data_IF_729135377686
#
_entry.id   IF_729135377686
#
_cell.length_a   1.000
_cell.length_b   1.000
_cell.length_c   1.000
_cell.angle_alpha   90.00
_cell.angle_beta   90.00
_cell.angle_gamma   90.00
#
_symmetry.space_group_name_H-M   'P 1'
#
loop_
_entity.id
_entity.type
_entity.pdbx_description
1 polymer ?
#
# COMPACT_ATOMS: atom_id res chain seq x y z
N UNK A 1 26.72 -5.36 -14.68
CA UNK A 1 26.00 -3.87 -15.23
C UNK A 1 24.55 -4.03 -14.55
N UNK A 2 24.75 -3.27 -13.62
CA UNK A 2 23.39 -2.92 -12.96
C UNK A 2 22.94 -1.74 -13.46
N UNK A 3 21.80 -2.18 -13.94
CA UNK A 3 20.20 -1.44 -14.39
C UNK A 3 19.85 -0.98 -13.42
N UNK A 4 20.08 0.83 -13.32
CA UNK A 4 19.15 1.74 -12.57
C UNK A 4 17.86 1.44 -12.74
N UNK A 5 17.55 0.67 -11.69
CA UNK A 5 16.02 1.17 -10.99
C UNK A 5 15.55 2.27 -11.13
N UNK A 6 14.93 2.77 -11.55
CA UNK A 6 14.36 4.27 -11.49
C UNK A 6 13.13 4.31 -10.07
N UNK A 7 14.19 4.97 -8.66
CA UNK A 7 13.73 5.28 -7.63
C UNK A 7 12.25 6.12 -7.80
N UNK A 8 11.53 5.66 -8.15
CA UNK A 8 9.92 6.25 -7.47
C UNK A 8 9.27 6.20 -6.22
N UNK A 9 10.08 5.27 -5.26
CA UNK A 9 9.81 5.36 -4.00
C UNK A 9 10.71 5.58 -3.04
N UNK A 10 11.65 6.76 -3.13
CA UNK A 10 12.83 7.52 -2.08
C UNK A 10 12.08 8.37 -1.34
N UNK A 11 11.27 8.97 -0.81
CA UNK A 11 10.96 9.99 0.48
C UNK A 11 9.54 9.53 0.49
N UNK A 12 9.34 8.52 1.93
CA UNK A 12 8.17 8.98 2.56
C UNK A 12 7.52 6.82 3.59
N UNK A 13 8.93 7.03 4.02
CA UNK A 13 8.39 6.05 5.21
C UNK A 13 9.61 6.53 6.43
N UNK A 14 9.28 7.57 6.96
CA UNK A 14 9.83 8.19 8.01
C UNK A 14 9.50 9.46 8.87
N UNK A 15 8.01 9.06 9.22
CA UNK A 15 7.76 9.79 9.92
C UNK A 15 6.11 9.20 10.52
N UNK A 16 5.96 8.06 11.07
CA UNK A 16 4.39 7.85 12.09
C UNK A 16 5.59 8.00 13.57
N UNK A 17 6.03 8.67 13.91
CA UNK A 17 6.60 8.74 15.35
C UNK A 17 5.02 9.02 16.25
N UNK A 18 4.76 8.05 17.06
CA UNK A 18 4.12 8.05 17.96
C UNK A 18 3.68 9.39 18.75
N UNK A 19 2.38 9.75 19.04
CA UNK A 19 1.72 10.87 20.37
C UNK A 19 1.80 12.21 20.40
N UNK A 20 0.49 13.11 20.50
CA UNK A 20 0.22 13.69 21.34
C UNK A 20 0.59 15.03 21.30
N UNK A 21 -0.13 15.72 20.58
CA UNK A 21 0.03 17.45 20.66
C UNK A 21 -0.91 17.97 19.73
N UNK A 22 -2.07 18.56 21.02
CA UNK A 22 -3.31 19.79 20.43
C UNK A 22 -2.71 20.82 19.85
N UNK A 23 -3.33 20.74 17.99
CA UNK A 23 -3.30 22.18 17.34
C UNK A 23 -4.29 22.06 17.08
N UNK A 24 -5.25 23.05 17.91
CA UNK A 24 -6.25 23.69 17.31
C UNK A 24 -6.52 24.12 15.57
N UNK A 25 -6.77 23.32 14.94
CA UNK A 25 -6.97 23.91 13.74
C UNK A 25 -8.54 24.09 13.30
N UNK A 26 -8.89 25.53 13.48
CA UNK A 26 -10.45 25.88 12.40
C UNK A 26 -10.76 24.80 11.75
N UNK A 27 -11.72 24.30 11.76
CA UNK A 27 -13.36 23.59 11.01
C UNK A 27 -13.81 24.47 10.10
N UNK A 28 -13.36 24.98 8.82
CA UNK A 28 -14.55 25.13 8.27
C UNK A 28 -15.18 24.12 7.29
N UNK A 29 -15.99 24.09 7.75
CA UNK A 29 -17.14 22.71 7.57
C UNK A 29 -17.47 22.89 5.56
N UNK A 30 -16.54 21.67 5.31
CA UNK A 30 -17.49 20.83 3.99
C UNK A 30 -18.27 19.76 3.98
N UNK A 31 -19.45 19.93 4.46
CA UNK A 31 -20.48 18.65 4.38
C UNK A 31 -19.69 17.97 3.52
N UNK A 32 -19.02 16.73 3.63
CA UNK A 32 -19.22 15.57 3.03
C UNK A 32 -20.62 14.80 3.60
N UNK A 33 -21.24 13.85 2.70
CA UNK A 33 -22.25 12.55 2.75
C UNK A 33 -22.05 11.76 3.63
N UNK A 34 -23.32 11.59 4.33
CA UNK A 34 -22.74 10.52 5.58
C UNK A 34 -22.16 9.00 4.66
N UNK A 35 -20.93 8.95 5.04
CA UNK A 35 -20.47 7.64 4.91
C UNK A 35 -20.86 6.65 5.92
N UNK A 36 -21.89 5.60 5.84
CA UNK A 36 -21.93 5.35 7.12
C UNK A 36 -20.98 4.58 8.50
N UNK A 37 -20.61 5.49 9.25
CA UNK A 37 -20.09 5.64 9.92
C UNK A 37 -19.39 3.62 10.73
N UNK A 38 -18.44 3.40 9.69
CA UNK A 38 -18.26 1.70 10.03
C UNK A 38 -17.49 1.73 11.49
N UNK A 39 -18.47 0.78 12.71
CA UNK A 39 -17.47 0.97 13.95
C UNK A 39 -15.99 0.62 13.96
N UNK A 40 -15.70 1.53 15.08
CA UNK A 40 -14.45 1.52 15.36
C UNK A 40 -13.60 0.27 15.69
N UNK A 41 -12.81 0.04 14.80
CA UNK A 41 -12.06 -1.55 14.90
C UNK A 41 -11.19 -1.89 16.61
N UNK A 42 -11.83 -2.73 17.21
CA UNK A 42 -11.02 -2.92 18.73
C UNK A 42 -9.83 -2.92 18.31
N UNK A 43 -8.87 -2.64 18.33
CA UNK A 43 -7.40 -2.89 18.27
C UNK A 43 -6.76 -2.75 19.53
N UNK A 44 -6.02 -4.26 19.78
CA UNK A 44 -5.43 -4.85 20.73
C UNK A 44 -4.06 -3.30 21.07
N UNK A 45 -4.05 -2.98 22.36
CA UNK A 45 -2.91 -2.11 22.70
C UNK A 45 -1.69 -2.99 22.59
N UNK A 46 -0.37 -2.36 22.64
CA UNK A 46 0.79 -2.93 22.15
C UNK A 46 1.17 -2.80 23.62
N UNK A 47 1.67 -3.82 24.13
CA UNK A 47 2.37 -4.49 25.77
C UNK A 47 3.65 -3.65 25.29
N UNK A 48 3.92 -2.92 26.26
CA UNK A 48 5.06 -2.15 26.70
C UNK A 48 5.92 -2.53 26.89
N UNK A 49 6.50 -4.02 26.85
CA UNK A 49 7.71 -4.72 27.00
C UNK A 49 7.47 -5.29 25.36
N UNK A 50 7.02 -5.19 24.52
CA UNK A 50 6.82 -5.62 23.39
C UNK A 50 6.88 -4.15 22.04
N UNK A 51 6.58 -3.37 22.81
CA UNK A 51 6.89 -2.17 22.28
C UNK A 51 8.79 -1.78 22.18
N UNK A 52 9.12 -1.78 23.72
CA UNK A 52 11.09 -1.20 23.29
C UNK A 52 11.68 -2.65 22.50
N UNK A 53 10.89 -3.72 22.73
CA UNK A 53 11.66 -5.38 21.39
C UNK A 53 11.43 -4.16 20.11
N UNK A 54 10.63 -3.92 19.38
CA UNK A 54 9.83 -3.51 18.35
C UNK A 54 10.75 -2.02 17.85
N UNK A 55 11.33 -1.43 19.05
CA UNK A 55 12.21 -0.13 19.17
C UNK A 55 13.58 0.06 18.79
N UNK A 56 13.53 -1.40 19.83
CA UNK A 56 14.97 -1.95 19.44
C UNK A 56 15.71 -2.46 18.23
N UNK A 57 14.53 -3.31 17.65
CA UNK A 57 14.62 -4.05 16.25
C UNK A 57 14.59 -2.43 15.35
N UNK A 58 13.97 -1.82 15.68
CA UNK A 58 14.07 -0.21 14.68
C UNK A 58 15.58 0.40 14.34
N UNK A 59 16.21 0.63 15.80
CA UNK A 59 17.33 0.80 15.97
C UNK A 59 18.07 0.34 14.48
N UNK A 60 18.11 -1.29 14.66
CA UNK A 60 19.25 -2.19 14.07
C UNK A 60 18.30 -1.91 12.79
N UNK A 61 17.22 -1.83 12.33
CA UNK A 61 16.83 -1.33 10.93
C UNK A 61 17.74 -0.05 10.47
N UNK A 62 17.30 0.74 11.30
CA UNK A 62 17.89 2.18 11.15
C UNK A 62 19.55 2.31 10.50
N UNK A 63 20.05 1.48 11.58
CA UNK A 63 21.32 1.64 11.43
C UNK A 63 21.48 0.53 9.91
N UNK A 64 21.21 0.01 9.06
CA UNK A 64 20.97 -0.85 8.18
C UNK A 64 21.04 -2.30 8.29
N UNK A 65 21.48 -2.47 9.82
CA UNK A 65 21.46 -3.77 10.02
C UNK A 65 20.43 -4.85 9.75
N UNK A 66 20.03 -4.95 8.65
CA UNK A 66 18.90 -5.88 8.23
C UNK A 66 18.89 -7.20 8.25
N UNK A 67 20.25 -7.62 8.48
CA UNK A 67 20.07 -9.13 8.67
C UNK A 67 20.06 -9.50 10.41
N UNK A 68 20.44 -8.24 11.33
CA UNK A 68 20.27 -8.80 12.54
C UNK A 68 18.42 -9.04 13.20
N UNK A 69 18.13 -7.14 12.10
CA UNK A 69 16.83 -6.76 12.82
C UNK A 69 15.57 -7.83 12.29
N UNK A 70 16.14 -8.40 11.10
CA UNK A 70 15.09 -10.09 10.48
C UNK A 70 15.44 -11.23 11.76
N UNK A 71 16.68 -12.03 12.13
CA UNK A 71 16.77 -12.27 12.91
C UNK A 71 16.30 -12.18 14.50
N UNK A 72 16.39 -11.17 14.66
CA UNK A 72 14.95 -10.53 16.15
C UNK A 72 13.91 -10.78 16.07
N UNK A 73 13.51 -9.98 14.31
CA UNK A 73 11.72 -10.44 14.62
C UNK A 73 11.70 -12.01 13.96
N UNK A 74 12.21 -12.47 13.45
CA UNK A 74 12.11 -14.06 13.32
C UNK A 74 11.54 -14.85 15.01
N UNK A 75 12.83 -14.54 15.50
CA UNK A 75 12.97 -14.66 17.09
C UNK A 75 11.27 -14.16 17.97
N UNK A 76 10.81 -13.22 18.08
CA UNK A 76 9.74 -12.76 18.32
C UNK A 76 8.56 -13.69 17.38
N UNK A 77 8.16 -13.83 16.06
CA UNK A 77 7.38 -14.46 15.58
C UNK A 77 7.29 -15.87 15.67
N UNK A 78 8.64 -16.58 16.23
CA UNK A 78 8.82 -18.07 16.75
C UNK A 78 7.72 -18.15 18.06
N UNK A 79 7.41 -17.28 18.73
CA UNK A 79 6.62 -17.06 20.32
C UNK A 79 5.63 -15.88 20.11
N UNK A 80 5.04 -16.15 18.35
CA UNK A 80 3.68 -15.59 18.40
C UNK A 80 2.69 -15.41 19.71
N UNK A 81 2.46 -16.88 20.04
CA UNK A 81 1.27 -17.02 21.22
C UNK A 81 1.47 -16.46 22.04
N UNK A 82 2.72 -15.56 22.63
CA UNK A 82 2.65 -14.64 23.37
C UNK A 82 2.54 -13.02 23.45
N UNK A 83 2.04 -12.95 21.94
CA UNK A 83 1.76 -11.46 21.73
C UNK A 83 0.18 -11.30 21.02
N UNK A 84 -0.48 -10.08 21.12
CA UNK A 84 -1.61 -9.56 20.58
C UNK A 84 -1.40 -9.96 19.34
N UNK A 85 -2.34 -10.18 18.08
CA UNK A 85 -2.71 -9.85 17.48
C UNK A 85 -2.42 -8.64 16.50
N UNK A 86 -2.30 -7.66 16.87
CA UNK A 86 -1.49 -6.37 16.40
C UNK A 86 -0.14 -6.18 16.90
N UNK A 87 0.33 -6.55 17.68
CA UNK A 87 1.65 -6.99 17.91
C UNK A 87 2.61 -8.07 17.01
N UNK A 88 1.97 -8.95 16.65
CA UNK A 88 2.20 -9.73 15.33
C UNK A 88 2.01 -9.10 14.25
N UNK A 89 0.83 -8.08 13.85
CA UNK A 89 0.95 -8.10 12.69
C UNK A 89 2.23 -6.46 12.64
N UNK A 90 2.37 -5.71 13.63
CA UNK A 90 3.35 -4.96 13.71
C UNK A 90 4.62 -5.62 13.34
N UNK A 91 5.26 -6.81 13.94
CA UNK A 91 6.43 -7.54 13.79
C UNK A 91 6.67 -8.11 12.23
N UNK A 92 5.08 -8.50 11.44
CA UNK A 92 5.50 -8.80 10.17
C UNK A 92 5.73 -7.56 9.14
N UNK A 93 4.79 -6.58 9.47
CA UNK A 93 4.89 -5.36 8.65
C UNK A 93 6.46 -4.51 8.51
N UNK A 94 7.57 -4.85 10.07
CA UNK A 94 8.77 -4.74 9.79
C UNK A 94 9.35 -5.66 9.17
N UNK A 95 9.36 -7.22 9.36
CA UNK A 95 9.97 -7.98 8.90
C UNK A 95 9.60 -7.88 7.28
N UNK A 96 8.76 -7.46 6.65
CA UNK A 96 8.08 -7.16 5.00
C UNK A 96 8.92 -6.11 4.53
N UNK A 97 9.33 -4.85 5.70
CA UNK A 97 10.54 -4.17 5.13
C UNK A 97 11.77 -4.29 5.43
N UNK A 98 11.84 -5.33 5.93
CA UNK A 98 13.22 -6.23 6.22
C UNK A 98 13.49 -7.03 4.93
N UNK A 99 12.95 -7.72 4.28
CA UNK A 99 13.03 -8.20 3.58
C UNK A 99 13.27 -7.69 1.88
N UNK A 100 12.42 -6.44 2.08
CA UNK A 100 12.16 -5.66 0.80
C UNK A 100 13.95 -5.56 0.89
N UNK A 101 14.42 -4.39 1.97
CA UNK A 101 15.70 -4.31 1.75
C UNK A 101 16.66 -5.24 1.69
N UNK A 102 16.55 -6.54 1.89
CA UNK A 102 18.16 -7.32 1.82
C UNK A 102 17.41 -8.00 0.29
N UNK A 103 16.21 -7.50 -0.68
CA UNK A 103 16.13 -7.73 -2.11
C UNK A 103 15.49 -8.84 -2.34
N UNK A 104 14.35 -9.38 -1.20
CA UNK A 104 13.74 -10.47 -1.22
C UNK A 104 12.24 -9.89 -1.18
N UNK A 105 11.90 -9.65 -2.34
CA UNK A 105 10.18 -9.33 -2.79
C UNK A 105 9.29 -10.36 -2.33
N UNK A 106 9.83 -11.53 -2.59
CA UNK A 106 8.91 -12.54 -2.27
C UNK A 106 8.35 -12.95 -1.01
N UNK A 107 9.80 -12.97 -0.13
CA UNK A 107 9.33 -12.68 1.59
C UNK A 107 9.23 -11.25 1.89
N UNK A 108 8.56 -10.33 1.18
CA UNK A 108 8.16 -9.35 1.73
C UNK A 108 6.42 -9.63 1.63
N UNK A 109 6.26 -9.96 -0.01
CA UNK A 109 4.99 -10.14 0.04
C UNK A 109 4.46 -11.00 1.09
N UNK A 110 4.77 -12.03 1.01
CA UNK A 110 4.69 -13.38 2.01
C UNK A 110 4.08 -12.50 3.67
N UNK A 111 5.63 -11.85 4.02
CA UNK A 111 4.77 -10.85 5.37
C UNK A 111 3.55 -10.00 5.44
N UNK A 112 3.44 -9.36 3.89
CA UNK A 112 2.34 -8.48 4.17
C UNK A 112 1.07 -8.97 3.98
N UNK A 113 0.81 -10.44 3.39
CA UNK A 113 -0.16 -11.31 3.52
C UNK A 113 -0.39 -11.64 4.67
N UNK A 114 0.79 -11.81 5.67
CA UNK A 114 0.28 -12.38 7.29
C UNK A 114 -0.22 -10.81 7.88
N UNK A 115 0.61 -9.67 7.80
CA UNK A 115 -0.45 -8.56 7.93
C UNK A 115 -1.75 -8.68 8.40
N UNK A 116 -2.16 -8.66 6.99
CA UNK A 116 -3.48 -8.81 6.90
C UNK A 116 -4.53 -9.70 7.20
N UNK A 117 -3.61 -10.77 7.30
CA UNK A 117 -4.19 -12.14 8.08
C UNK A 117 -4.87 -11.78 10.09
N UNK A 118 -3.87 -10.40 10.97
CA UNK A 118 -4.11 -10.24 11.56
C UNK A 118 -5.67 -9.01 11.45
N UNK A 119 -6.09 -8.60 10.37
CA UNK A 119 -7.61 -8.44 10.48
C UNK A 119 -8.31 -8.96 11.19
N UNK A 120 -9.76 -8.81 12.17
CA UNK A 120 -9.83 -7.04 11.51
C UNK A 120 -9.08 -6.18 13.74
N UNK A 121 -7.75 -7.04 14.31
CA UNK A 121 -7.13 -6.40 15.00
C UNK A 121 -6.30 -5.52 14.88
N UNK A 122 -6.13 -5.23 13.56
CA UNK A 122 -5.65 -4.25 12.80
C UNK A 122 -6.62 -2.74 12.35
N UNK A 123 -5.67 -1.63 12.63
CA UNK A 123 -6.65 -0.12 12.14
C UNK A 123 -6.78 -0.31 10.87
N UNK A 124 -7.88 -0.08 10.48
CA UNK A 124 -8.82 0.12 8.90
C UNK A 124 -7.64 0.80 8.13
N UNK A 125 -6.49 2.06 8.15
CA UNK A 125 -5.30 2.49 7.69
C UNK A 125 -4.07 1.25 7.87
N UNK A 126 -3.76 0.89 8.51
CA UNK A 126 -3.56 -0.10 8.31
C UNK A 126 -3.59 -1.33 7.65
N UNK A 127 -4.57 -1.66 7.55
CA UNK A 127 -5.37 -3.17 6.57
C UNK A 127 -5.24 -2.39 4.62
N UNK A 128 -5.95 -1.44 5.04
CA UNK A 128 -5.49 -0.27 3.59
C UNK A 128 -4.52 0.50 2.69
N UNK A 129 -3.65 0.69 3.53
CA UNK A 129 -1.97 0.77 3.16
C UNK A 129 -1.26 -0.20 3.29
N UNK A 130 -1.73 -1.58 3.63
CA UNK A 130 -1.00 -3.15 3.63
C UNK A 130 -1.36 -3.78 2.42
N UNK A 131 -2.61 -3.05 1.56
CA UNK A 131 -3.10 -4.01 0.62
C UNK A 131 -2.54 -2.95 -0.53
N UNK A 132 -2.27 -1.15 -0.50
CA UNK A 132 -1.51 -0.64 -1.32
C UNK A 132 -0.03 -0.83 -1.33
N UNK A 133 0.37 -1.49 -0.32
CA UNK A 133 2.16 -1.70 -0.41
C UNK A 133 2.12 -3.33 -1.23
N UNK A 134 0.94 -4.31 -1.23
CA UNK A 134 0.99 -5.36 -1.72
C UNK A 134 0.37 -5.28 -2.94
N UNK A 135 0.20 -3.95 -3.57
CA UNK A 135 -0.78 -3.40 -5.07
C UNK A 135 1.11 -3.25 -5.63
N UNK A 136 1.39 -2.91 -5.21
CA UNK A 136 2.99 -1.84 -5.42
C UNK A 136 3.56 -3.39 -6.12
N UNK A 137 4.02 -3.86 -4.75
CA UNK A 137 4.72 -5.74 -4.25
C UNK A 137 4.73 -6.23 -5.54
N UNK A 138 3.34 -6.40 -6.08
CA UNK A 138 2.58 -7.34 -7.67
C UNK A 138 2.88 -6.36 -8.68
N UNK A 139 2.97 -5.79 -8.86
CA UNK A 139 3.07 -4.86 -9.97
C UNK A 139 4.92 -4.85 -10.29
N UNK A 140 5.18 -4.50 -9.29
CA UNK A 140 6.97 -4.78 -9.17
C UNK A 140 7.61 -6.45 -10.06
N UNK A 141 6.58 -7.27 -9.19
CA UNK A 141 6.49 -8.52 -9.82
C UNK A 141 6.40 -8.77 -11.16
N UNK A 142 5.36 -8.12 -11.18
CA UNK A 142 4.61 -8.20 -12.94
C UNK A 142 5.89 -7.82 -13.70
N UNK A 143 6.34 -6.98 -13.40
CA UNK A 143 7.29 -6.04 -14.31
C UNK A 143 8.76 -7.16 -14.59
N UNK A 144 9.05 -7.74 -13.34
CA UNK A 144 10.24 -8.85 -13.64
C UNK A 144 10.12 -10.18 -14.17
N UNK A 145 8.65 -10.23 -14.75
CA UNK A 145 8.06 -11.65 -15.24
C UNK A 145 7.35 -11.89 -16.37
N UNK A 146 7.04 -12.76 -17.04
CA UNK A 146 6.49 -12.38 -18.54
C UNK A 146 5.19 -13.61 -18.39
N UNK A 147 4.38 -13.76 -19.87
CA UNK A 147 3.69 -14.15 -19.42
C UNK A 147 2.60 -14.53 -18.65
N UNK A 148 1.70 -15.73 -18.18
CA UNK A 148 0.87 -15.86 -17.78
C UNK A 148 0.92 -15.09 -16.10
N UNK A 149 2.50 -15.33 -15.23
CA UNK A 149 2.57 -14.90 -14.56
C UNK A 149 2.71 -13.33 -14.29
N UNK A 150 2.79 -12.71 -15.35
CA UNK A 150 2.86 -11.62 -15.20
C UNK A 150 1.40 -10.91 -15.23
N UNK A 151 0.72 -11.49 -15.70
CA UNK A 151 -0.97 -11.32 -16.15
C UNK A 151 -1.59 -11.56 -14.40
N UNK A 152 -1.20 -12.55 -14.09
CA UNK A 152 -1.54 -13.23 -12.54
C UNK A 152 -0.86 -12.09 -11.47
N UNK A 153 0.11 -11.39 -11.67
CA UNK A 153 0.89 -10.49 -10.82
C UNK A 153 0.17 -9.40 -10.95
N UNK A 154 -0.37 -8.63 -12.21
CA UNK A 154 -1.26 -7.77 -12.17
C UNK A 154 -2.47 -8.09 -11.85
N UNK A 155 -3.10 -9.14 -11.80
CA UNK A 155 -4.40 -9.38 -11.05
C UNK A 155 -4.59 -8.97 -10.12
N UNK A 156 -3.40 -9.95 -9.30
CA UNK A 156 -3.34 -9.72 -7.47
C UNK A 156 -2.77 -8.12 -7.43
N UNK A 157 -2.38 -7.27 -7.81
CA UNK A 157 -2.15 -5.78 -8.21
C UNK A 157 -3.42 -4.89 -7.89
N UNK A 158 -4.06 -5.51 -9.08
CA UNK A 158 -5.59 -5.09 -9.10
C UNK A 158 -6.28 -4.96 -8.00
N UNK A 159 -6.73 -6.38 -7.41
CA UNK A 159 -7.31 -6.97 -6.29
C UNK A 159 -7.04 -6.12 -5.22
N UNK A 160 -5.55 -5.87 -4.64
CA UNK A 160 -5.23 -5.48 -3.81
C UNK A 160 -5.41 -3.84 -3.26
N UNK A 161 -5.17 -3.34 -4.91
CA UNK A 161 -5.64 -1.89 -5.05
C UNK A 161 -7.05 -2.00 -4.41
N UNK A 162 -7.99 -2.27 -5.09
CA UNK A 162 -9.56 -2.38 -5.33
C UNK A 162 -10.04 -2.79 -3.20
N UNK A 163 -9.15 -3.50 -2.92
CA UNK A 163 -9.11 -3.64 -1.11
C UNK A 163 -8.63 -2.59 -0.66
N UNK A 164 -7.78 -1.71 -0.68
CA UNK A 164 -7.24 -0.70 -0.51
C UNK A 164 -8.55 0.31 -0.88
N UNK A 165 -8.81 0.42 -1.61
CA UNK A 165 -9.68 1.74 -2.35
C UNK A 165 -11.36 1.63 -1.15
N UNK A 166 -11.66 0.21 -1.12
CA UNK A 166 -12.74 -0.01 -0.62
C UNK A 166 -12.89 0.19 1.24
N UNK A 167 -11.41 0.51 1.49
CA UNK A 167 -11.02 0.72 2.87
C UNK A 167 -10.65 2.37 3.00
N UNK A 168 -10.20 2.63 2.36
CA UNK A 168 -9.99 4.20 2.26
C UNK A 168 -10.75 5.29 2.68
N UNK A 169 -10.97 6.07 3.50
CA UNK A 169 -12.14 7.40 3.63
C UNK A 169 -12.08 8.38 2.69
N UNK A 170 -11.15 8.54 1.89
CA UNK A 170 -10.98 9.46 0.87
C UNK A 170 -9.59 8.84 -0.01
N UNK A 171 -9.83 8.01 -1.09
CA UNK A 171 -8.78 7.70 -1.81
C UNK A 171 -8.52 9.02 -2.48
N UNK A 172 -7.01 9.18 -2.68
CA UNK A 172 -6.63 10.14 -3.51
C UNK A 172 -6.59 9.80 -4.92
N UNK A 173 -6.65 11.07 -6.20
CA UNK A 173 -6.92 10.89 -7.36
C UNK A 173 -5.76 10.02 -8.18
N UNK A 174 -4.35 10.05 -7.16
CA UNK A 174 -3.56 8.77 -8.06
C UNK A 174 -3.91 7.91 -7.68
N UNK A 175 -4.61 7.54 -6.79
CA UNK A 175 -4.75 6.03 -6.75
C UNK A 175 -5.57 5.81 -7.38
N UNK A 176 -6.42 6.30 -8.24
CA UNK A 176 -7.16 5.68 -9.59
C UNK A 176 -6.68 6.04 -10.79
N UNK A 177 -5.65 6.22 -10.53
CA UNK A 177 -4.25 6.70 -11.53
C UNK A 177 -3.72 5.02 -11.99
N UNK A 178 -3.04 4.70 -10.56
CA UNK A 178 -2.69 3.78 -10.21
C UNK A 178 -3.64 2.60 -10.87
N UNK A 179 -5.02 2.49 -10.83
CA UNK A 179 -6.06 1.34 -11.06
C UNK A 179 -5.78 1.60 -12.45
N UNK A 180 -5.74 2.47 -13.10
CA UNK A 180 -5.64 2.55 -14.68
C UNK A 180 -4.56 2.04 -15.29
N UNK A 181 -3.29 2.57 -14.71
CA UNK A 181 -2.21 1.58 -15.07
C UNK A 181 -2.09 0.36 -14.90
N UNK A 182 -2.82 -0.04 -14.10
CA UNK A 182 -3.14 -1.87 -14.01
C UNK A 182 -3.89 -2.51 -15.02
N UNK A 183 -5.24 -1.77 -15.09
CA UNK A 183 -5.87 -1.87 -16.13
C UNK A 183 -5.20 -2.16 -17.69
N UNK A 184 -4.89 -1.09 -17.79
CA UNK A 184 -3.97 -0.74 -18.86
C UNK A 184 -2.64 -2.14 -19.15
N UNK A 185 -2.26 -2.47 -18.04
CA UNK A 185 -1.27 -3.20 -18.09
C UNK A 185 -1.99 -5.02 -18.69
N UNK A 186 -3.19 -5.29 -17.86
CA UNK A 186 -4.31 -5.86 -18.42
C UNK A 186 -4.48 -5.98 -19.66
N UNK A 187 -4.80 -4.97 -20.48
CA UNK A 187 -5.13 -4.86 -21.98
C UNK A 187 -7.02 -4.87 -21.64
N UNK A 188 -7.59 -4.26 -20.17
CA UNK A 188 -8.44 -4.00 -19.79
C UNK A 188 -8.85 -2.50 -20.02
N UNK A 189 -8.77 -1.86 -21.25
CA UNK A 189 -8.94 -0.48 -21.60
C UNK A 189 -10.04 0.37 -21.05
N UNK A 190 -11.41 -0.28 -21.32
CA UNK A 190 -12.88 0.23 -20.78
C UNK A 190 -12.80 0.75 -19.00
N UNK A 191 -12.50 -0.13 -18.51
CA UNK A 191 -11.91 -0.03 -16.87
C UNK A 191 -11.01 0.97 -16.57
N UNK A 192 -9.55 0.61 -17.50
CA UNK A 192 -8.78 1.62 -17.06
C UNK A 192 -9.22 3.02 -17.73
N UNK A 193 -9.69 3.44 -18.68
CA UNK A 193 -10.70 4.95 -18.70
C UNK A 193 -11.47 5.39 -17.90
N UNK A 194 -12.32 4.61 -17.28
CA UNK A 194 -13.17 4.99 -16.00
C UNK A 194 -12.30 5.18 -14.91
N UNK A 195 -11.45 4.75 -14.48
CA UNK A 195 -10.52 4.83 -13.15
C UNK A 195 -9.46 6.21 -13.95
N UNK A 196 -8.94 6.57 -14.64
CA UNK A 196 -8.19 7.76 -15.23
C UNK A 196 -9.47 9.11 -15.27
N UNK A 197 -10.38 9.04 -15.93
CA UNK A 197 -11.50 10.18 -15.54
C UNK A 197 -11.80 10.58 -14.39
N UNK A 198 -12.24 9.31 -13.21
CA UNK A 198 -11.85 9.22 -11.65
C UNK A 198 -11.19 9.96 -10.86
N UNK A 199 -9.77 10.08 -11.67
CA UNK A 199 -8.55 10.56 -11.31
C UNK A 199 -8.71 11.72 -11.48
N UNK A 200 -8.77 12.00 -12.37
CA UNK A 200 -9.09 13.47 -13.37
C UNK A 200 -10.03 13.99 -12.11
N UNK A 201 -11.23 13.97 -13.04
CA UNK A 201 -12.66 14.32 -11.80
C UNK A 201 -12.20 15.11 -10.25
N UNK A 202 -11.40 14.06 -9.29
CA UNK A 202 -11.44 13.91 -8.39
C UNK A 202 -9.92 15.15 -7.87
N UNK A 203 -9.41 14.76 -9.02
CA UNK A 203 -8.15 16.02 -8.99
C UNK A 203 -8.53 17.54 -9.13
N UNK A 204 -10.04 17.75 -10.15
CA UNK A 204 -10.81 18.88 -10.08
C UNK A 204 -11.55 19.40 -9.82
N UNK A 205 -11.94 18.56 -8.64
CA UNK A 205 -12.81 18.79 -7.67
C UNK A 205 -11.74 19.16 -5.99
N UNK A 206 -10.22 19.02 -6.17
CA UNK A 206 -9.47 19.03 -5.43
C UNK A 206 -8.60 19.74 -5.58
N UNK A 207 -8.61 20.75 -6.73
CA UNK A 207 -7.56 21.62 -7.09
C UNK A 207 -6.06 20.76 -7.25
N UNK A 208 -6.36 19.89 -7.75
CA UNK A 208 -4.71 19.12 -7.90
C UNK A 208 -4.37 19.66 -9.10
N UNK A 209 -3.38 19.63 -9.56
CA UNK A 209 -3.15 19.66 -11.14
C UNK A 209 -3.25 17.99 -11.74
N UNK A 210 -4.31 18.58 -12.45
CA UNK A 210 -3.67 16.83 -13.72
C UNK A 210 -2.52 16.79 -14.52
N UNK A 211 -1.79 15.71 -14.08
CA UNK A 211 -0.42 15.41 -14.53
C UNK A 211 -0.68 15.01 -16.16
N UNK A 212 0.49 15.38 -16.85
CA UNK A 212 0.56 15.33 -18.34
C UNK A 212 0.17 13.21 -18.84
N UNK A 213 1.00 12.66 -17.65
CA UNK A 213 0.93 11.41 -17.81
C UNK A 213 -0.55 10.50 -17.59
N UNK A 214 -1.57 11.22 -17.11
CA UNK A 214 -2.72 10.85 -17.04
C UNK A 214 -3.42 11.55 -17.95
N UNK A 215 -3.61 11.89 -19.43
CA UNK A 215 -4.26 12.53 -20.04
C UNK A 215 -3.44 11.68 -21.07
N UNK A 216 -1.99 11.68 -21.28
CA UNK A 216 -1.66 10.55 -22.29
C UNK A 216 -2.15 8.83 -22.22
N UNK A 217 -2.26 8.72 -20.78
CA UNK A 217 -2.92 7.52 -20.62
C UNK A 217 -4.22 7.36 -21.04
N UNK A 218 -4.85 8.17 -21.01
CA UNK A 218 -6.18 8.33 -21.35
C UNK A 218 -6.81 8.16 -22.72
N UNK A 219 -5.72 9.04 -23.66
CA UNK A 219 -6.18 9.14 -25.28
C UNK A 219 -5.54 8.33 -25.57
N UNK A 220 -4.24 7.17 -25.37
CA UNK A 220 -4.16 6.05 -25.53
C UNK A 220 -4.88 4.95 -25.78
N UNK A 221 -5.66 4.60 -24.39
CA UNK A 221 -6.72 3.49 -23.66
C UNK A 221 -7.82 4.11 -24.68
N UNK A 222 -8.33 5.30 -25.20
CA UNK A 222 -9.63 5.53 -25.84
C UNK A 222 -9.30 5.15 -27.27
N UNK A 223 -8.05 5.67 -28.01
CA UNK A 223 -7.79 5.50 -29.50
C UNK A 223 -7.78 3.85 -29.55
N UNK A 224 -7.26 2.72 -28.44
CA UNK A 224 -7.10 1.64 -28.48
C UNK A 224 -8.37 1.15 -28.45
N UNK A 225 -9.29 1.22 -27.23
CA UNK A 225 -10.65 0.58 -27.88
C UNK A 225 -11.38 1.09 -29.19
N UNK A 226 -11.60 2.46 -29.75
CA UNK A 226 -11.78 3.15 -30.87
C UNK A 226 -11.44 2.29 -32.18
N UNK A 227 -9.97 1.76 -32.23
CA UNK A 227 -9.44 0.89 -32.95
C UNK A 227 -9.78 -0.71 -33.02
N UNK A 228 -10.11 -1.68 -32.17
CA UNK A 228 -10.55 -2.38 -31.61
C UNK A 228 -12.14 -2.95 -32.72
N UNK A 229 -13.09 -1.90 -32.35
CA UNK A 229 -14.28 -1.98 -32.96
C UNK A 229 -14.34 -1.54 -34.16
N UNK A 230 -13.27 -0.97 -34.70
CA UNK A 230 -13.73 -1.33 -36.17
C UNK A 230 -13.19 -2.12 -37.03
#
# INVERSE_FOLDING_TARGET
MAAQRICWIGAAIAAVVLGGACSSFETRGFATGQAKAAQPRQVPHIHHATWKKLQDVQKLIVSKRYGEGRTELESLLSRSDRYNRNEVAQMHRLLAYVHWQLDQPTKSIEQHEKVLEQAPFISVEAESMTHRTLASLHVDRAQAHAGEQRTDSYRRALSAMNSHMALAEDPDPSAYYVLAQVHYQLADYEAGIESVETAIRLAGKRDIPVKEAWTRLLDYMRSSVDAGAA
#
